data_IF_550356227128
#
_entry.id   IF_550356227128
#
_cell.length_a   1.000
_cell.length_b   1.000
_cell.length_c   1.000
_cell.angle_alpha   90.00
_cell.angle_beta   90.00
_cell.angle_gamma   90.00
#
_symmetry.space_group_name_H-M   'P 1'
#
loop_
_entity.id
_entity.type
_entity.pdbx_description
1 polymer ?
#
# COMPACT_ATOMS: atom_id res chain seq x y z
N UNK A 1 -23.79 -3.48 10.02
CA UNK A 1 -23.35 -2.86 11.12
C UNK A 1 -22.87 -3.38 12.54
N UNK A 2 -22.85 -4.65 12.31
CA UNK A 2 -22.09 -5.23 13.44
C UNK A 2 -20.65 -5.30 13.90
N UNK A 3 -19.76 -5.40 12.98
CA UNK A 3 -18.56 -6.06 12.32
C UNK A 3 -17.24 -4.26 13.03
N UNK A 4 -18.06 -3.32 12.01
CA UNK A 4 -17.80 -1.67 12.55
C UNK A 4 -17.66 -1.11 13.83
N UNK A 5 -19.49 -1.48 14.27
CA UNK A 5 -19.06 -0.92 15.54
C UNK A 5 -18.30 -1.92 16.80
N UNK A 6 -18.03 -3.57 16.04
CA UNK A 6 -17.20 -4.39 17.04
C UNK A 6 -15.83 -3.89 17.35
N UNK A 7 -15.23 -3.85 16.11
CA UNK A 7 -13.83 -2.97 15.85
C UNK A 7 -13.71 -1.63 16.77
N UNK A 8 -14.80 -0.81 16.36
CA UNK A 8 -14.81 0.73 17.05
C UNK A 8 -14.92 0.29 18.84
N UNK A 9 -15.28 -0.52 18.85
CA UNK A 9 -15.62 -0.74 20.49
C UNK A 9 -14.12 -1.36 20.90
N UNK A 10 -13.86 -2.58 20.69
CA UNK A 10 -12.68 -3.65 20.77
C UNK A 10 -11.11 -2.63 20.72
N UNK A 11 -11.27 -1.71 19.59
CA UNK A 11 -9.97 -0.67 19.70
C UNK A 11 -10.33 0.37 19.79
N UNK A 12 -11.49 0.80 21.22
CA UNK A 12 -12.10 2.05 21.85
C UNK A 12 -11.76 3.19 20.56
N UNK A 13 -12.21 3.47 19.26
CA UNK A 13 -11.78 4.39 18.62
C UNK A 13 -12.85 5.29 18.54
N UNK A 14 -13.92 4.72 18.96
CA UNK A 14 -15.42 5.95 19.33
C UNK A 14 -14.59 6.67 20.21
N UNK A 15 -13.71 6.43 21.17
CA UNK A 15 -12.95 7.40 21.89
C UNK A 15 -12.02 8.37 21.16
N UNK A 16 -11.88 8.68 19.99
CA UNK A 16 -11.35 9.36 19.60
C UNK A 16 -11.86 10.48 18.88
N UNK A 17 -11.97 11.51 19.94
CA UNK A 17 -12.57 12.65 19.67
C UNK A 17 -11.79 13.79 20.91
N UNK A 18 -11.52 14.52 19.67
CA UNK A 18 -10.08 15.44 20.06
C UNK A 18 -9.33 14.81 21.03
N UNK A 19 -8.36 13.53 20.45
CA UNK A 19 -7.60 12.36 21.63
C UNK A 19 -6.18 13.86 20.72
N UNK A 20 -5.23 13.46 22.08
CA UNK A 20 -4.23 13.97 21.73
C UNK A 20 -3.53 12.80 20.96
N UNK A 21 -2.38 12.99 19.86
CA UNK A 21 -1.88 11.98 18.92
C UNK A 21 -0.53 12.59 18.66
N UNK A 22 0.86 11.62 18.19
CA UNK A 22 1.98 11.92 17.58
C UNK A 22 1.90 11.28 16.41
N UNK A 23 2.06 12.28 15.53
CA UNK A 23 1.77 12.09 14.38
C UNK A 23 3.44 11.15 13.78
N UNK A 24 3.90 10.47 13.23
CA UNK A 24 5.53 10.43 12.71
C UNK A 24 5.37 10.10 11.19
N UNK A 25 6.10 11.01 10.80
CA UNK A 25 5.65 11.62 9.36
C UNK A 25 7.51 11.19 9.14
N UNK A 26 7.32 11.16 7.08
CA UNK A 26 9.28 10.36 6.96
C UNK A 26 10.23 12.31 7.23
N UNK A 27 8.97 12.82 7.36
CA UNK A 27 9.60 14.56 7.33
C UNK A 27 9.75 15.03 8.89
N UNK A 28 9.75 14.19 9.76
CA UNK A 28 9.30 14.75 11.21
C UNK A 28 7.81 14.39 11.85
N UNK A 29 7.81 14.66 13.28
CA UNK A 29 7.72 13.96 14.48
C UNK A 29 6.37 15.47 14.61
N UNK A 30 5.28 14.99 14.59
CA UNK A 30 4.37 16.12 15.22
C UNK A 30 3.44 15.78 16.20
N UNK A 31 3.21 16.67 17.33
CA UNK A 31 1.57 16.54 18.32
C UNK A 31 1.06 16.74 17.50
N UNK A 32 -0.11 16.61 17.68
CA UNK A 32 -1.68 16.51 16.40
C UNK A 32 -2.52 16.10 17.83
N UNK A 33 -3.89 17.07 17.46
CA UNK A 33 -5.22 16.42 17.94
C UNK A 33 -5.93 15.93 16.76
N UNK A 34 -6.41 14.53 17.06
CA UNK A 34 -7.24 13.67 15.63
C UNK A 34 -8.57 13.99 16.58
N UNK A 35 -9.79 13.74 15.03
CA UNK A 35 -11.03 12.91 15.66
C UNK A 35 -11.28 12.02 14.16
N UNK A 36 -11.69 11.12 14.61
CA UNK A 36 -12.13 10.24 14.27
C UNK A 36 -13.38 10.15 12.67
N UNK A 37 -13.53 9.97 11.74
CA UNK A 37 -14.73 10.02 10.97
C UNK A 37 -15.39 9.12 10.78
N UNK A 38 -16.50 8.87 9.56
CA UNK A 38 -16.99 7.91 9.37
C UNK A 38 -16.09 6.78 8.59
N UNK A 39 -17.05 5.31 8.43
CA UNK A 39 -16.31 4.63 7.85
C UNK A 39 -16.46 4.77 6.26
N UNK A 40 -15.37 4.63 5.55
CA UNK A 40 -15.18 4.07 4.41
C UNK A 40 -15.29 3.32 3.34
N UNK A 41 -14.26 1.95 4.16
CA UNK A 41 -14.01 0.65 3.35
C UNK A 41 -13.47 -0.20 4.32
N UNK A 42 -13.58 -1.32 3.99
CA UNK A 42 -12.46 -2.83 4.86
C UNK A 42 -12.08 -3.49 3.33
N UNK A 43 -10.85 -3.86 3.84
CA UNK A 43 -9.53 -4.81 3.00
C UNK A 43 -9.44 -5.98 3.60
N UNK A 44 -8.83 -6.87 3.03
CA UNK A 44 -8.36 -7.74 3.75
C UNK A 44 -8.13 -7.85 5.26
N UNK A 45 -7.11 -6.68 5.56
CA UNK A 45 -6.14 -6.89 7.03
C UNK A 45 -6.76 -5.47 7.59
N UNK A 46 -7.28 -4.62 6.95
CA UNK A 46 -7.82 -3.42 7.77
C UNK A 46 -9.23 -3.01 7.55
N UNK A 47 -9.77 -2.39 8.50
CA UNK A 47 -10.91 -1.17 8.08
C UNK A 47 -10.29 0.06 8.07
N UNK A 48 -11.06 1.25 7.42
CA UNK A 48 -10.61 2.34 6.74
C UNK A 48 -11.93 3.01 7.26
N UNK A 49 -11.28 4.47 7.85
CA UNK A 49 -12.47 5.38 8.67
C UNK A 49 -11.56 6.85 8.06
N UNK A 50 -12.30 7.91 8.12
CA UNK A 50 -11.75 9.03 8.04
C UNK A 50 -11.25 9.91 9.30
N UNK A 51 -10.03 10.25 9.25
CA UNK A 51 -9.29 11.12 10.16
C UNK A 51 -9.57 12.73 9.73
N UNK A 52 -9.60 13.47 10.73
CA UNK A 52 -9.18 14.64 10.93
C UNK A 52 -8.49 15.18 11.68
N UNK A 53 -7.23 15.51 11.13
CA UNK A 53 -6.64 16.37 12.20
C UNK A 53 -6.73 17.66 12.98
N UNK A 54 -6.95 18.02 13.86
CA UNK A 54 -7.26 19.65 14.01
C UNK A 54 -5.84 20.46 13.37
N UNK A 55 -6.60 22.00 12.90
CA UNK A 55 -5.94 22.88 12.43
C UNK A 55 -5.28 22.90 10.64
N UNK A 56 -5.31 21.31 10.60
CA UNK A 56 -4.84 20.77 9.20
C UNK A 56 -5.96 20.90 7.94
N UNK A 57 -5.94 21.68 6.83
CA UNK A 57 -7.01 21.49 5.92
C UNK A 57 -7.21 20.43 5.45
N UNK A 58 -6.00 19.38 4.87
CA UNK A 58 -6.14 18.07 4.61
C UNK A 58 -7.14 17.15 5.24
N UNK A 59 -7.54 16.08 4.29
CA UNK A 59 -8.64 14.72 4.65
C UNK A 59 -7.74 13.97 4.93
N UNK A 60 -8.15 12.85 5.86
CA UNK A 60 -6.93 11.98 6.16
C UNK A 60 -8.12 10.22 6.12
N UNK A 61 -7.46 9.45 6.11
CA UNK A 61 -7.82 7.90 6.38
C UNK A 61 -6.87 7.37 7.32
N UNK A 62 -7.45 6.51 8.44
CA UNK A 62 -7.04 5.78 9.27
C UNK A 62 -7.38 4.52 9.22
N UNK A 63 -6.24 3.78 9.17
CA UNK A 63 -6.80 1.86 8.88
C UNK A 63 -6.10 1.65 9.93
N UNK A 64 -7.46 0.53 10.14
CA UNK A 64 -7.68 -0.10 11.81
C UNK A 64 -7.42 -1.50 11.49
N UNK A 65 -6.58 -2.12 12.34
CA UNK A 65 -6.56 -4.14 12.03
C UNK A 65 -7.87 -4.47 12.58
N UNK A 66 -8.44 -5.29 11.52
CA UNK A 66 -9.48 -6.01 11.70
C UNK A 66 -9.20 -7.15 12.83
N UNK A 67 -8.17 -7.54 13.34
CA UNK A 67 -7.68 -8.80 14.16
C UNK A 67 -7.10 -7.69 15.46
N UNK A 68 -7.65 -7.60 16.66
CA UNK A 68 -7.06 -6.75 17.88
C UNK A 68 -5.93 -7.48 17.77
N UNK A 69 -4.98 -8.48 17.56
CA UNK A 69 -3.25 -9.15 17.52
C UNK A 69 -2.79 -8.46 16.75
N UNK A 70 -3.18 -7.66 16.04
CA UNK A 70 -1.61 -6.90 15.30
C UNK A 70 -0.82 -6.65 16.43
N UNK A 71 0.44 -6.74 16.45
CA UNK A 71 1.27 -6.37 17.08
C UNK A 71 2.12 -5.20 17.00
N UNK A 72 2.39 -4.16 17.75
CA UNK A 72 3.11 -3.26 17.31
C UNK A 72 4.22 -3.20 15.95
N UNK A 73 5.07 -4.64 15.82
CA UNK A 73 5.74 -4.52 14.60
C UNK A 73 4.63 -5.13 13.19
N UNK A 74 3.68 -5.49 13.39
CA UNK A 74 3.02 -5.72 12.49
C UNK A 74 2.85 -4.40 11.36
N UNK A 75 2.06 -3.39 12.89
CA UNK A 75 1.66 -1.83 12.33
C UNK A 75 2.88 -1.24 11.67
N UNK A 76 4.11 -1.51 12.41
CA UNK A 76 5.19 -0.60 12.04
C UNK A 76 5.91 -1.55 10.82
N UNK A 77 5.64 -2.29 10.03
CA UNK A 77 5.90 -2.99 8.94
C UNK A 77 4.99 -2.80 8.07
N UNK A 78 3.56 -2.54 8.04
CA UNK A 78 2.39 -2.26 7.18
C UNK A 78 2.75 -0.41 7.09
N UNK A 79 3.37 0.21 8.36
CA UNK A 79 3.89 1.93 7.86
C UNK A 79 5.46 1.39 7.42
N UNK A 80 5.93 0.38 7.01
CA UNK A 80 7.73 0.14 6.83
C UNK A 80 8.12 1.23 5.77
N UNK A 81 8.90 2.68 6.40
CA UNK A 81 9.55 3.52 5.57
C UNK A 81 10.25 3.50 4.34
N UNK A 82 10.41 2.23 4.75
CA UNK A 82 11.29 1.34 3.25
C UNK A 82 10.91 0.98 2.21
N UNK A 83 9.31 0.28 2.87
CA UNK A 83 8.71 0.09 1.56
C UNK A 83 8.13 1.23 0.83
N UNK A 84 8.05 1.92 1.47
CA UNK A 84 7.22 3.55 0.61
C UNK A 84 8.00 4.10 0.38
N UNK A 85 9.88 4.08 0.70
CA UNK A 85 10.79 4.72 0.43
C UNK A 85 10.98 4.11 -1.11
N UNK A 86 11.28 2.66 -1.12
CA UNK A 86 11.74 2.05 -2.47
C UNK A 86 10.57 2.47 -3.33
N UNK A 87 9.42 2.62 -3.15
CA UNK A 87 8.27 2.92 -3.87
C UNK A 87 8.02 4.17 -4.85
N UNK A 88 8.57 4.87 -3.90
CA UNK A 88 8.56 6.42 -3.94
C UNK A 88 9.79 7.18 -4.96
N UNK A 89 10.94 6.29 -4.78
CA UNK A 89 12.02 5.98 -5.65
C UNK A 89 11.75 5.78 -7.19
N UNK A 90 11.15 4.12 -6.97
CA UNK A 90 10.63 3.53 -8.27
C UNK A 90 9.82 4.34 -9.38
N UNK A 91 8.72 4.86 -8.15
CA UNK A 91 7.71 5.95 -9.23
C UNK A 91 8.90 7.25 -9.63
N UNK A 92 9.57 7.55 -9.18
CA UNK A 92 10.17 9.21 -9.61
C UNK A 92 11.49 8.56 -10.64
N UNK A 93 11.81 7.36 -10.12
CA UNK A 93 12.62 6.14 -12.29
C UNK A 93 11.69 5.92 -13.03
N UNK A 94 10.52 6.19 -12.87
CA UNK A 94 9.90 5.84 -13.58
C UNK A 94 8.84 6.84 -14.65
N UNK A 95 9.03 8.29 -13.62
CA UNK A 95 8.03 9.08 -13.97
C UNK A 95 9.15 10.01 -15.06
N UNK A 96 11.09 9.68 -14.76
CA UNK A 96 11.93 10.32 -15.61
C UNK A 96 12.10 9.96 -17.05
N UNK A 97 10.60 8.41 -17.25
CA UNK A 97 11.41 7.75 -18.70
C UNK A 97 10.46 8.21 -19.61
N UNK A 98 9.94 9.45 -19.17
CA UNK A 98 8.93 9.87 -20.28
C UNK A 98 7.60 9.33 -20.30
N UNK A 99 7.19 8.38 -19.46
CA UNK A 99 6.16 8.07 -19.74
C UNK A 99 4.48 8.82 -19.36
N UNK A 100 3.75 8.49 -20.27
CA UNK A 100 2.42 8.99 -20.80
C UNK A 100 1.83 9.83 -19.44
N UNK A 101 1.86 9.15 -18.11
CA UNK A 101 1.36 9.68 -17.09
C UNK A 101 1.96 9.49 -15.64
N UNK A 102 2.62 10.45 -15.25
CA UNK A 102 3.21 10.24 -13.73
C UNK A 102 2.47 9.28 -12.83
N UNK A 103 3.31 8.21 -12.10
CA UNK A 103 2.40 8.11 -10.68
C UNK A 103 3.24 8.24 -9.37
N UNK A 104 2.56 8.77 -8.50
CA UNK A 104 3.03 8.85 -7.28
C UNK A 104 2.23 8.00 -6.51
N UNK A 105 2.96 8.24 -5.11
CA UNK A 105 2.78 7.32 -3.70
C UNK A 105 2.50 7.98 -2.91
N UNK A 106 1.16 7.47 -2.08
CA UNK A 106 0.44 7.86 -0.96
C UNK A 106 1.73 7.40 -0.06
N UNK A 107 2.19 8.27 0.74
CA UNK A 107 2.79 7.86 1.94
C UNK A 107 2.17 7.39 2.96
N UNK A 108 2.27 6.84 4.11
CA UNK A 108 1.71 6.77 5.40
C UNK A 108 2.53 7.42 6.40
N UNK A 109 1.49 7.58 7.17
CA UNK A 109 2.18 8.03 8.58
C UNK A 109 1.80 6.75 9.89
N UNK A 110 2.57 6.69 10.97
CA UNK A 110 2.51 6.59 11.85
C UNK A 110 1.69 7.18 13.06
N UNK A 111 0.65 7.13 13.47
CA UNK A 111 -0.62 7.71 14.41
C UNK A 111 -0.10 7.12 16.03
N UNK A 112 0.15 7.82 16.80
CA UNK A 112 0.40 7.39 18.03
C UNK A 112 -1.01 8.22 18.96
N UNK A 113 -1.92 7.13 19.44
CA UNK A 113 -3.06 7.77 20.18
C UNK A 113 -2.60 7.55 21.72
N UNK A 114 -1.75 9.05 22.13
CA UNK A 114 -1.33 8.75 23.28
C UNK A 114 -2.51 9.07 24.86
N UNK A 115 -3.65 9.48 24.08
CA UNK A 115 -4.72 9.26 25.47
C UNK A 115 -5.50 7.81 25.38
N UNK A 116 -4.81 6.70 24.34
CA UNK A 116 -5.49 5.45 24.45
C UNK A 116 -4.65 4.44 24.13
N UNK A 117 -3.85 4.37 24.93
CA UNK A 117 -2.53 3.36 25.93
C UNK A 117 -1.55 3.48 24.54
N UNK A 118 -1.14 4.20 24.23
CA UNK A 118 0.05 4.62 22.73
C UNK A 118 -0.32 3.79 21.81
N UNK A 119 -1.85 3.43 21.35
CA UNK A 119 -2.16 3.00 20.41
C UNK A 119 -1.63 2.59 18.95
N UNK A 120 -1.35 2.61 18.51
CA UNK A 120 -1.14 2.80 16.96
C UNK A 120 -1.91 2.80 16.00
N UNK A 121 -1.97 3.60 14.94
CA UNK A 121 -2.46 3.40 13.63
C UNK A 121 -1.85 3.73 12.65
N UNK A 122 -1.92 3.45 11.23
CA UNK A 122 -1.92 3.65 10.12
C UNK A 122 -2.61 5.04 9.24
N UNK A 123 -2.03 6.14 8.96
CA UNK A 123 -2.77 7.57 8.47
C UNK A 123 -2.30 7.77 7.01
N UNK A 124 -3.17 8.03 6.32
CA UNK A 124 -2.59 8.45 4.92
C UNK A 124 -3.49 9.78 4.47
N UNK A 125 -3.22 10.55 4.03
CA UNK A 125 -3.94 11.66 3.05
C UNK A 125 -5.20 10.77 2.24
N UNK A 126 -6.40 11.35 2.43
CA UNK A 126 -7.12 10.57 1.82
C UNK A 126 -7.37 11.41 -0.05
N UNK A 127 -7.84 10.27 -0.54
CA UNK A 127 -7.56 10.57 -2.01
C UNK A 127 -9.53 10.72 -2.71
N UNK A 128 -9.26 11.51 -3.18
CA UNK A 128 -10.61 12.02 -3.73
C UNK A 128 -10.92 11.48 -5.11
N UNK A 129 -12.00 10.74 -5.22
CA UNK A 129 -12.32 9.84 -6.08
C UNK A 129 -12.16 8.62 -6.45
N UNK A 130 -12.50 7.69 -7.40
CA UNK A 130 -12.98 6.36 -7.63
C UNK A 130 -11.63 5.19 -7.41
N UNK A 131 -11.65 4.55 -5.91
CA UNK A 131 -10.85 4.09 -5.85
C UNK A 131 -10.73 2.69 -6.78
N UNK A 132 -9.68 2.19 -7.06
CA UNK A 132 -9.83 0.97 -7.74
C UNK A 132 -8.69 0.16 -8.06
N UNK A 133 -8.12 -0.81 -7.90
CA UNK A 133 -7.24 -2.21 -7.48
C UNK A 133 -6.88 -2.77 -8.90
N UNK A 134 -5.84 -2.16 -9.34
CA UNK A 134 -5.03 -2.93 -10.77
C UNK A 134 -4.32 -4.29 -10.57
N UNK A 135 -3.63 -4.43 -9.75
CA UNK A 135 -3.14 -5.74 -9.63
C UNK A 135 -2.96 -5.91 -8.27
N UNK A 136 -3.11 -7.31 -7.85
CA UNK A 136 -3.15 -7.77 -6.72
C UNK A 136 -1.63 -8.05 -6.32
N UNK A 137 -1.02 -8.91 -4.83
CA UNK A 137 0.03 -9.40 -4.54
C UNK A 137 -0.15 -11.05 -5.18
N UNK A 138 -0.95 -11.54 -5.68
CA UNK A 138 -1.64 -12.55 -5.92
C UNK A 138 -1.36 -13.39 -7.47
N UNK A 139 -1.50 -12.15 -7.95
CA UNK A 139 -0.89 -12.17 -9.77
C UNK A 139 -2.43 -12.13 -10.37
N UNK A 140 -3.78 -11.91 -9.53
CA UNK A 140 -4.65 -10.67 -10.26
C UNK A 140 -4.27 -9.21 -10.79
N UNK A 141 -4.17 -9.38 -12.14
CA UNK A 141 -3.89 -7.94 -12.90
C UNK A 141 -5.14 -7.82 -13.66
N UNK A 142 -5.71 -6.00 -13.44
CA UNK A 142 -6.67 -5.38 -14.35
C UNK A 142 -6.01 -4.92 -16.05
N UNK A 143 -6.89 -5.00 -16.79
CA UNK A 143 -5.99 -4.42 -18.13
C UNK A 143 -6.72 -3.31 -18.59
N UNK A 144 -7.57 -2.73 -17.74
CA UNK A 144 -8.08 -1.42 -18.50
C UNK A 144 -7.36 -0.32 -17.85
N UNK A 145 -6.10 -0.40 -17.69
CA UNK A 145 -5.07 0.58 -17.79
C UNK A 145 -3.72 0.02 -17.25
N UNK A 146 -3.24 0.69 -18.75
CA UNK A 146 -1.88 0.59 -19.01
C UNK A 146 -0.63 0.56 -17.97
N UNK A 147 -0.55 2.04 -17.31
CA UNK A 147 0.73 2.93 -16.12
C UNK A 147 0.58 2.18 -15.17
N UNK A 148 -0.33 1.35 -14.28
CA UNK A 148 0.02 0.17 -13.66
C UNK A 148 0.75 -0.66 -13.47
N UNK A 149 0.23 -1.52 -14.56
CA UNK A 149 0.92 -2.94 -14.46
C UNK A 149 2.30 -2.59 -15.54
N UNK A 150 2.46 -1.68 -16.15
CA UNK A 150 3.85 -1.28 -16.70
C UNK A 150 4.82 -0.68 -15.18
N UNK A 151 4.34 -0.09 -14.47
CA UNK A 151 4.91 0.47 -13.68
C UNK A 151 5.36 -0.55 -12.48
N UNK A 152 4.30 -1.95 -11.95
CA UNK A 152 5.07 -2.80 -11.63
C UNK A 152 6.14 -3.75 -12.55
N UNK A 153 5.69 -3.95 -13.59
CA UNK A 153 7.06 -4.04 -14.20
C UNK A 153 8.20 -3.91 -14.65
N UNK A 154 8.29 -2.46 -14.79
CA UNK A 154 9.17 -1.30 -14.83
C UNK A 154 10.47 -1.46 -13.39
N UNK A 155 9.61 -2.03 -12.04
CA UNK A 155 10.25 -1.80 -10.69
C UNK A 155 11.05 -3.18 -10.89
N UNK A 156 10.96 -4.37 -11.29
CA UNK A 156 11.24 -5.59 -12.03
C UNK A 156 12.19 -5.28 -12.52
N UNK A 157 12.65 -5.04 -13.82
CA UNK A 157 13.68 -4.56 -14.65
C UNK A 157 14.59 -3.48 -13.74
N UNK A 158 14.03 -2.70 -13.29
CA UNK A 158 14.70 -1.69 -13.14
C UNK A 158 15.70 -1.70 -11.48
N UNK A 159 15.16 -3.08 -11.03
CA UNK A 159 15.76 -3.54 -9.70
C UNK A 159 16.21 -4.62 -10.09
N UNK A 160 16.89 -4.96 -11.18
CA UNK A 160 17.95 -6.12 -11.98
C UNK A 160 17.02 -7.43 -11.75
N UNK A 161 15.85 -7.59 -11.73
CA UNK A 161 15.11 -8.77 -10.94
C UNK A 161 14.68 -9.52 -9.23
N UNK A 162 15.42 -8.13 -8.82
CA UNK A 162 15.26 -8.15 -7.51
C UNK A 162 13.82 -7.81 -6.56
N UNK A 163 13.16 -7.12 -7.65
CA UNK A 163 12.21 -6.56 -6.53
C UNK A 163 11.18 -6.10 -7.72
N UNK A 164 9.84 -6.71 -7.20
CA UNK A 164 8.00 -6.19 -7.93
C UNK A 164 7.44 -5.84 -7.11
N UNK A 165 7.44 -4.29 -7.46
CA UNK A 165 6.74 -3.78 -6.78
C UNK A 165 5.00 -3.90 -7.03
N UNK A 166 3.75 -4.52 -6.48
CA UNK A 166 2.55 -5.14 -6.56
C UNK A 166 1.40 -4.46 -5.70
N UNK A 167 0.45 -5.03 -5.68
CA UNK A 167 -1.00 -4.47 -4.87
C UNK A 167 -0.86 -2.65 -5.11
N UNK A 168 -0.60 -2.44 -7.07
CA UNK A 168 -1.17 -1.35 -7.40
C UNK A 168 -2.59 -0.78 -7.03
N UNK A 169 -3.13 -0.20 -6.30
CA UNK A 169 -4.34 0.83 -5.88
C UNK A 169 -4.40 1.83 -6.25
N UNK A 170 -5.41 2.31 -5.42
CA UNK A 170 -6.18 3.75 -5.38
C UNK A 170 -6.68 4.37 -6.47
N UNK A 171 -6.09 5.76 -6.28
CA UNK A 171 -7.21 7.00 -7.06
C UNK A 171 -6.19 7.42 -8.47
N UNK A 172 -6.95 7.18 -9.37
CA UNK A 172 -6.21 7.98 -10.26
C UNK A 172 -4.19 7.87 -10.70
N UNK A 173 -3.71 8.53 -10.64
CA UNK A 173 -2.26 8.08 -10.66
C UNK A 173 -1.65 8.32 -8.86
N UNK A 174 -2.48 8.17 -7.98
CA UNK A 174 -1.88 8.21 -6.88
C UNK A 174 -2.29 6.99 -6.27
N UNK A 175 -0.91 6.21 -6.04
CA UNK A 175 -0.94 4.84 -5.32
C UNK A 175 -0.69 5.18 -3.68
N UNK A 176 -1.41 3.89 -2.88
CA UNK A 176 -1.27 3.50 -2.10
C UNK A 176 -1.47 2.13 -1.44
N UNK A 177 -1.18 1.76 -0.40
CA UNK A 177 -1.23 0.00 0.19
C UNK A 177 -0.23 -0.97 -0.93
N UNK A 178 0.98 -0.33 -1.24
CA UNK A 178 1.41 -1.06 -1.94
C UNK A 178 2.14 -2.52 -1.38
N UNK A 179 2.49 -3.28 -2.01
CA UNK A 179 2.98 -4.98 -1.87
C UNK A 179 4.45 -4.54 -2.42
N UNK A 180 5.40 -5.35 -2.00
CA UNK A 180 6.87 -5.46 -2.24
C UNK A 180 6.99 -6.93 -2.21
N UNK A 181 7.12 -7.56 -3.60
CA UNK A 181 7.62 -8.66 -3.85
C UNK A 181 9.62 -8.93 -3.58
N UNK A 182 10.09 -9.43 -2.74
CA UNK A 182 11.53 -9.53 -2.45
C UNK A 182 11.93 -11.35 -2.37
N UNK A 183 13.30 -11.49 -2.79
CA UNK A 183 13.62 -13.05 -2.37
C UNK A 183 13.66 -13.35 -0.88
N UNK A 184 13.99 -12.66 0.21
CA UNK A 184 13.96 -12.79 1.52
C UNK A 184 12.06 -12.84 1.85
N UNK A 185 11.38 -13.96 2.14
CA UNK A 185 10.01 -14.11 2.74
C UNK A 185 9.82 -13.20 3.71
N UNK A 186 10.63 -12.60 4.46
CA UNK A 186 10.94 -12.06 6.03
C UNK A 186 10.90 -10.68 5.99
N UNK A 187 11.12 -10.33 4.64
CA UNK A 187 11.25 -8.97 4.43
C UNK A 187 9.98 -8.46 3.57
N UNK A 188 9.81 -7.06 4.23
CA UNK A 188 8.16 -6.46 3.80
C UNK A 188 6.99 -7.03 3.80
N UNK A 189 6.91 -7.30 5.05
CA UNK A 189 5.57 -8.06 5.39
C UNK A 189 5.44 -8.96 5.13
N UNK A 190 3.99 -9.31 5.91
CA UNK A 190 3.55 -10.98 5.38
C UNK A 190 2.99 -10.74 3.70
N UNK A 191 3.06 -9.95 3.02
CA UNK A 191 2.49 -9.58 1.51
C UNK A 191 3.29 -9.97 0.92
N UNK A 192 4.67 -10.46 1.66
CA UNK A 192 5.95 -10.54 0.18
C UNK A 192 5.67 -12.05 -0.04
N UNK A 193 5.27 -12.44 -1.45
CA UNK A 193 5.39 -14.07 -2.02
C UNK A 193 6.46 -14.32 -2.49
N UNK A 194 7.27 -13.33 -2.62
CA UNK A 194 8.92 -13.62 -2.59
C UNK A 194 8.39 -13.88 -4.44
N UNK A 195 9.66 -14.50 -4.67
CA UNK A 195 10.06 -15.17 -6.09
C UNK A 195 8.29 -15.82 -6.52
N UNK A 196 7.35 -16.38 -6.07
CA UNK A 196 6.00 -16.65 -5.99
C UNK A 196 5.19 -15.80 -6.75
N UNK A 197 5.36 -15.00 -6.04
CA UNK A 197 4.50 -13.42 -6.47
C UNK A 197 4.71 -12.99 -7.83
N UNK A 198 6.63 -13.09 -7.73
CA UNK A 198 6.62 -12.02 -8.98
C UNK A 198 6.30 -13.83 -10.62
N UNK A 199 6.77 -14.78 -9.98
CA UNK A 199 5.94 -15.52 -11.06
C UNK A 199 4.55 -15.63 -11.39
N UNK A 200 3.53 -15.08 -10.38
CA UNK A 200 2.14 -14.97 -10.31
C UNK A 200 1.90 -13.45 -11.07
N UNK A 201 2.67 -12.67 -11.08
CA UNK A 201 2.73 -11.21 -11.48
C UNK A 201 2.66 -11.47 -13.31
N UNK A 202 3.46 -11.86 -13.57
CA UNK A 202 4.06 -12.40 -14.79
C UNK A 202 3.10 -13.36 -15.71
N UNK A 203 2.72 -14.33 -15.53
CA UNK A 203 2.38 -15.13 -15.95
C UNK A 203 0.82 -14.76 -16.15
N UNK A 204 0.10 -13.35 -15.47
CA UNK A 204 -1.04 -12.67 -16.15
C UNK A 204 -0.82 -11.40 -16.40
N UNK A 205 0.42 -11.07 -16.89
CA UNK A 205 0.88 -9.84 -17.32
C UNK A 205 1.27 -9.97 -18.26
N UNK A 206 0.55 -8.51 -18.94
CA UNK A 206 0.13 -9.13 -20.96
C UNK A 206 1.61 -7.07 -21.19
N UNK A 207 2.44 -7.18 -21.78
CA UNK A 207 3.00 -6.49 -21.94
C UNK A 207 1.99 -5.13 -22.92
N UNK A 208 2.24 -3.81 -22.72
CA UNK A 208 1.52 -2.88 -22.77
C UNK A 208 2.32 -2.27 -23.78
N UNK A 209 1.53 -0.67 -24.85
CA UNK A 209 2.62 -0.04 -25.22
C UNK A 209 3.13 1.35 -24.02
N UNK A 210 2.96 1.17 -23.51
CA UNK A 210 4.19 1.68 -21.80
C UNK A 210 5.34 0.86 -21.48
N UNK A 211 5.25 -0.26 -21.51
CA UNK A 211 6.12 -0.87 -21.42
C UNK A 211 6.85 -1.51 -22.58
N UNK A 212 6.34 -1.31 -23.83
CA UNK A 212 7.47 -1.38 -24.87
C UNK A 212 8.32 0.11 -25.60
N UNK A 213 7.54 1.42 -25.33
CA UNK A 213 7.76 2.61 -24.92
C UNK A 213 9.18 2.46 -23.91
N UNK A 214 9.14 2.08 -23.00
CA UNK A 214 10.30 1.97 -21.96
C UNK A 214 11.31 0.77 -21.93
N UNK A 215 11.19 0.06 -23.09
CA UNK A 215 12.50 -0.85 -23.65
C UNK A 215 12.22 -2.25 -23.18
N UNK A 216 10.96 -2.38 -22.34
CA UNK A 216 10.92 -3.69 -21.11
C UNK A 216 10.03 -4.63 -21.66
N UNK A 217 9.53 -4.21 -22.89
CA UNK A 217 8.32 -5.11 -23.11
C UNK A 217 9.46 -6.89 -24.01
N UNK A 218 9.80 -7.35 -23.09
CA UNK A 218 10.72 -8.28 -23.45
C UNK A 218 10.12 -9.52 -22.33
N UNK A 219 10.33 -10.91 -23.39
CA UNK A 219 9.75 -12.50 -22.20
C UNK A 219 10.58 -12.29 -21.04
N UNK A 220 10.01 -12.45 -20.13
CA UNK A 220 10.60 -12.16 -18.63
C UNK A 220 10.71 -14.09 -18.56
N UNK A 221 11.69 -14.15 -19.00
CA UNK A 221 12.26 -15.92 -18.74
C UNK A 221 12.10 -15.94 -16.96
N UNK A 222 11.52 -16.53 -16.38
CA UNK A 222 11.15 -16.88 -14.82
C UNK A 222 11.95 -18.69 -14.87
N UNK A 223 12.54 -18.22 -14.26
CA UNK A 223 12.57 -19.90 -13.76
C UNK A 223 12.11 -20.62 -12.77
N UNK A 224 10.86 -21.15 -13.81
CA UNK A 224 9.96 -21.83 -12.86
C UNK A 224 10.39 -23.40 -12.62
N UNK A 225 10.23 -22.87 -11.02
CA UNK A 225 10.29 -24.83 -10.20
C UNK A 225 9.06 -25.30 -10.76
N UNK A 226 8.54 -26.32 -10.03
CA UNK A 226 7.64 -27.01 -10.10
C UNK A 226 6.78 -26.54 -8.92
N UNK A 227 5.66 -25.49 -9.38
CA UNK A 227 4.64 -24.83 -8.02
C UNK A 227 3.78 -25.34 -7.80
N UNK A 228 3.44 -25.70 -6.58
CA UNK A 228 2.33 -26.74 -6.24
C UNK A 228 0.89 -26.16 -6.47
N UNK A 229 -0.11 -26.82 -7.14
CA UNK A 229 -1.68 -26.37 -7.82
C UNK A 229 -1.76 -26.18 -6.24
N UNK A 230 -2.82 -25.12 -7.11
CA UNK A 230 -3.35 -24.03 -6.35
C UNK A 230 -2.93 -22.50 -5.68
N UNK A 231 -2.06 -21.99 -6.09
CA UNK A 231 -1.79 -20.78 -5.92
C UNK A 231 -2.56 -19.68 -6.81
N UNK A 232 -3.02 -20.23 -7.69
CA UNK A 232 -4.41 -18.79 -8.34
C UNK A 232 -5.43 -19.02 -7.56
#
# INVERSE_FOLDING_TARGET
>A
MEVHSFILSEFRLLDIRNSKAKLITPEGNKSVTVTLGNFIGKGAMNSAFHLKIKDDPKKYVVKVPLKYRMTSEAMVEDCSIIIFEIAKKMANCFNSRGVPKKVKINIPSLLILEDLRFRMAVVEEFLEGDYVKYNNNKGWVDDNRNTPNAFSHFSFIASKGQILIADIQGVGHYYTDIQIHYHNPEEFGQGNLSHLGIVAFFQNHKCNPICEQLGIATEVKIKTGTYPKGFY
#
